data_IF_238556040894
#
_entry.id   IF_238556040894
#
_cell.length_a   1.000
_cell.length_b   1.000
_cell.length_c   1.000
_cell.angle_alpha   90.00
_cell.angle_beta   90.00
_cell.angle_gamma   90.00
#
_symmetry.space_group_name_H-M   'P 1'
#
loop_
_entity.id
_entity.type
_entity.pdbx_description
1 polymer ?
#
# COMPACT_ATOMS: atom_id res chain seq x y z
N UNK A 1 -31.51 17.59 -38.38
CA UNK A 1 -30.27 18.06 -37.68
C UNK A 1 -29.53 18.70 -37.35
N UNK A 2 -29.58 19.56 -36.49
CA UNK A 2 -29.62 21.21 -36.92
C UNK A 2 -27.45 21.05 -36.19
N UNK A 3 -26.71 21.73 -37.16
CA UNK A 3 -25.40 21.90 -37.27
C UNK A 3 -24.94 22.79 -35.94
N UNK A 4 -24.74 22.35 -35.04
CA UNK A 4 -23.96 22.74 -33.94
C UNK A 4 -22.57 23.81 -34.69
N UNK A 5 -22.77 24.87 -35.15
CA UNK A 5 -21.98 26.15 -35.67
C UNK A 5 -20.52 26.22 -34.72
N UNK A 6 -19.42 25.53 -35.52
CA UNK A 6 -18.12 25.01 -34.43
C UNK A 6 -17.76 26.87 -34.10
N UNK A 7 -18.35 27.45 -34.04
CA UNK A 7 -17.95 29.15 -33.93
C UNK A 7 -18.64 29.58 -32.33
N UNK A 8 -19.08 28.65 -31.43
CA UNK A 8 -19.64 28.97 -30.28
C UNK A 8 -18.56 28.59 -28.88
N UNK A 9 -17.73 27.90 -29.58
CA UNK A 9 -16.41 27.03 -28.14
C UNK A 9 -16.01 28.56 -27.84
N UNK A 10 -15.51 28.87 -26.58
CA UNK A 10 -14.38 29.83 -25.87
C UNK A 10 -13.27 29.55 -26.30
N UNK A 11 -12.17 30.54 -26.83
CA UNK A 11 -11.22 30.33 -27.34
C UNK A 11 -10.02 29.80 -26.11
N UNK A 12 -10.80 29.69 -24.49
CA UNK A 12 -9.89 29.04 -23.88
C UNK A 12 -10.18 27.75 -23.47
N UNK A 13 -11.22 27.16 -24.40
CA UNK A 13 -11.70 25.91 -24.10
C UNK A 13 -11.35 25.33 -25.17
N UNK A 14 -10.80 25.99 -26.76
CA UNK A 14 -10.16 25.62 -27.62
C UNK A 14 -8.87 24.57 -27.74
N UNK A 15 -8.03 25.71 -26.54
CA UNK A 15 -6.49 25.86 -26.03
C UNK A 15 -6.41 25.04 -24.64
N UNK A 16 -7.41 25.51 -23.73
CA UNK A 16 -7.55 24.55 -22.61
C UNK A 16 -7.22 22.61 -22.84
N UNK A 17 -8.26 22.28 -23.60
CA UNK A 17 -8.30 20.84 -24.08
C UNK A 17 -6.99 20.08 -24.64
N UNK A 18 -5.74 21.33 -25.03
CA UNK A 18 -4.82 21.11 -25.17
C UNK A 18 -3.96 20.68 -24.11
N UNK A 19 -4.03 21.35 -22.84
CA UNK A 19 -3.05 21.02 -21.76
C UNK A 19 -3.57 20.01 -20.90
N UNK A 20 -2.45 19.46 -20.25
CA UNK A 20 -2.24 18.64 -19.15
C UNK A 20 -3.39 18.66 -18.08
N UNK A 21 -4.69 17.71 -18.29
CA UNK A 21 -6.07 18.25 -17.41
C UNK A 21 -5.74 17.65 -15.97
N UNK A 22 -4.72 18.34 -15.30
CA UNK A 22 -4.34 17.68 -13.77
C UNK A 22 -5.85 17.30 -12.76
N UNK A 23 -6.81 18.11 -13.33
CA UNK A 23 -8.20 18.01 -12.32
C UNK A 23 -8.32 16.61 -12.69
N UNK A 24 -7.90 15.64 -13.23
CA UNK A 24 -8.48 14.53 -13.44
C UNK A 24 -7.92 13.63 -12.30
N UNK A 25 -6.97 14.09 -11.72
CA UNK A 25 -6.49 13.54 -10.50
C UNK A 25 -6.93 13.75 -9.67
N UNK A 26 -7.74 12.94 -8.62
CA UNK A 26 -8.40 13.51 -7.48
C UNK A 26 -7.60 13.99 -6.11
N UNK A 27 -7.99 15.19 -5.77
CA UNK A 27 -7.51 15.76 -4.62
C UNK A 27 -6.70 14.84 -3.72
N UNK A 28 -7.87 13.98 -3.11
CA UNK A 28 -8.12 12.85 -2.48
C UNK A 28 -6.37 12.88 -2.40
N UNK A 29 -5.81 11.89 -3.66
CA UNK A 29 -4.31 11.54 -3.65
C UNK A 29 -2.94 11.84 -3.16
N UNK A 30 -3.35 13.73 -3.61
CA UNK A 30 -2.38 14.76 -3.00
C UNK A 30 -2.52 14.55 -0.95
N UNK A 31 -3.19 15.37 -0.75
CA UNK A 31 -4.12 14.85 0.57
C UNK A 31 -3.12 13.61 1.42
N UNK A 32 -3.80 12.42 0.70
CA UNK A 32 -3.47 11.13 1.43
C UNK A 32 -1.93 10.88 1.47
N UNK A 33 -1.45 11.23 0.40
CA UNK A 33 -0.05 10.99 0.50
C UNK A 33 0.72 12.06 1.16
N UNK A 34 0.88 13.03 1.24
CA UNK A 34 1.12 14.08 2.15
C UNK A 34 1.96 13.34 3.51
N UNK A 35 1.50 12.64 4.72
CA UNK A 35 1.41 12.13 5.47
C UNK A 35 3.06 11.56 5.17
N UNK A 36 2.91 10.33 4.18
CA UNK A 36 3.96 9.72 4.05
C UNK A 36 5.59 10.20 3.91
N UNK A 37 4.86 11.36 2.55
CA UNK A 37 6.10 12.71 2.24
C UNK A 37 7.00 13.26 3.36
N UNK A 38 6.27 14.10 4.29
CA UNK A 38 5.93 14.25 6.15
C UNK A 38 6.85 13.10 6.35
N UNK A 39 6.93 12.47 6.42
CA UNK A 39 7.02 11.26 7.42
C UNK A 39 8.73 10.86 6.92
N UNK A 40 8.45 10.82 5.66
CA UNK A 40 10.38 10.51 4.85
C UNK A 40 11.19 12.42 5.07
N UNK A 41 10.15 13.25 4.97
CA UNK A 41 11.38 14.63 4.89
C UNK A 41 11.65 14.56 6.27
N UNK A 42 10.94 14.36 7.43
CA UNK A 42 11.43 13.99 8.89
C UNK A 42 12.32 12.98 9.17
N UNK A 43 12.85 11.65 8.41
CA UNK A 43 13.51 11.18 8.80
C UNK A 43 15.23 11.06 7.60
N UNK A 44 14.74 11.72 6.34
CA UNK A 44 15.55 12.08 5.22
C UNK A 44 15.54 12.54 4.79
N UNK A 45 15.41 14.36 4.73
CA UNK A 45 15.22 15.37 4.54
C UNK A 45 14.29 15.06 3.35
N UNK A 46 13.60 16.54 2.96
CA UNK A 46 12.84 16.32 1.64
C UNK A 46 13.32 16.46 0.29
N UNK A 47 13.05 16.03 -0.53
CA UNK A 47 13.02 15.71 -1.55
C UNK A 47 14.74 14.91 -2.17
N UNK A 48 15.50 14.39 -1.36
CA UNK A 48 16.46 13.59 -0.98
C UNK A 48 16.86 12.58 -1.81
N UNK A 49 15.62 12.06 -2.50
CA UNK A 49 15.89 11.36 -3.96
C UNK A 49 16.22 11.55 -4.81
N UNK A 50 16.23 12.91 -5.11
CA UNK A 50 16.52 14.06 -5.93
C UNK A 50 18.39 14.57 -6.69
N UNK A 51 18.94 13.98 -5.14
CA UNK A 51 20.33 14.68 -4.93
C UNK A 51 21.52 13.25 -4.84
N UNK A 52 20.53 12.35 -4.11
CA UNK A 52 21.32 11.01 -3.72
C UNK A 52 21.17 9.85 -4.01
N UNK A 53 19.90 10.20 -5.30
CA UNK A 53 18.99 8.45 -6.42
C UNK A 53 18.44 8.15 -5.34
N UNK A 54 17.73 7.16 -6.06
CA UNK A 54 17.24 5.68 -5.52
C UNK A 54 17.80 4.43 -6.50
N UNK A 55 17.23 3.44 -5.35
CA UNK A 55 17.70 2.07 -6.09
C UNK A 55 16.08 1.40 -6.80
N UNK A 56 15.77 0.99 -7.50
CA UNK A 56 14.07 0.99 -8.44
C UNK A 56 13.74 -0.45 -7.20
N UNK A 57 14.44 -1.45 -7.27
CA UNK A 57 14.91 -2.51 -6.16
C UNK A 57 13.91 -2.46 -4.64
N UNK A 58 15.06 -1.14 -4.28
CA UNK A 58 14.48 -0.91 -2.86
C UNK A 58 12.94 -0.53 -2.71
N UNK A 59 12.64 0.48 -3.80
CA UNK A 59 11.36 1.06 -3.87
C UNK A 59 10.07 0.52 -4.06
N UNK A 60 10.60 -0.70 -5.13
CA UNK A 60 9.23 -1.95 -5.30
C UNK A 60 9.54 -2.65 -4.00
N UNK A 61 9.97 -3.28 -3.16
CA UNK A 61 10.22 -3.82 -1.98
C UNK A 61 9.58 -3.43 -0.92
N UNK A 62 9.47 -1.79 -0.40
CA UNK A 62 9.19 -1.26 0.19
C UNK A 62 7.38 -0.98 -0.35
N UNK A 63 6.98 -0.75 -1.34
CA UNK A 63 5.84 -0.53 -2.04
C UNK A 63 5.18 -2.16 -1.59
N UNK A 64 5.73 -3.32 -2.03
CA UNK A 64 5.39 -3.98 -1.32
C UNK A 64 4.56 -4.27 -0.51
N UNK A 65 5.36 -4.12 0.67
CA UNK A 65 5.47 -4.58 1.74
C UNK A 65 3.99 -3.75 2.50
N UNK A 66 3.76 -2.88 1.73
CA UNK A 66 2.96 -1.41 2.63
C UNK A 66 1.34 -2.26 1.52
N UNK A 67 1.50 -2.72 0.88
CA UNK A 67 0.61 -3.56 -0.10
C UNK A 67 0.47 -4.67 0.74
N UNK A 68 1.12 -5.52 0.92
CA UNK A 68 0.91 -6.45 1.41
C UNK A 68 0.18 -6.40 2.89
N UNK A 69 0.70 -5.65 3.40
CA UNK A 69 -0.09 -5.48 4.65
C UNK A 69 -1.33 -4.81 4.42
N UNK A 70 -1.35 -4.10 4.12
CA UNK A 70 -2.91 -3.40 3.60
C UNK A 70 -3.69 -4.45 3.14
N UNK A 71 -3.23 -5.33 1.89
CA UNK A 71 -4.35 -6.77 1.43
C UNK A 71 -5.00 -7.56 2.69
N UNK A 72 -4.12 -7.47 4.09
CA UNK A 72 -4.16 -8.63 5.06
C UNK A 72 -4.76 -7.61 6.02
N UNK A 73 -5.64 -6.29 5.90
CA UNK A 73 -6.42 -6.14 6.71
C UNK A 73 -5.76 -4.97 7.73
N UNK A 74 -4.54 -4.54 7.66
CA UNK A 74 -3.60 -3.38 8.00
C UNK A 74 -3.97 -2.15 7.87
N UNK A 75 -4.67 -1.39 7.86
CA UNK A 75 -5.00 -0.10 6.91
C UNK A 75 -3.81 0.68 7.11
N UNK A 76 -3.59 0.99 8.13
CA UNK A 76 -2.49 1.69 8.86
C UNK A 76 -1.35 1.32 9.46
N UNK A 77 -0.57 2.28 9.55
CA UNK A 77 1.15 1.39 10.07
C UNK A 77 0.93 1.88 11.59
N UNK A 78 1.08 0.90 12.64
CA UNK A 78 1.17 1.14 14.01
C UNK A 78 1.62 1.87 14.65
N UNK A 79 3.23 2.35 14.17
CA UNK A 79 3.74 3.16 14.81
C UNK A 79 3.75 4.81 14.05
N UNK A 80 3.40 4.78 12.82
CA UNK A 80 3.41 6.20 12.59
C UNK A 80 2.02 6.81 12.09
N UNK A 81 0.79 5.74 12.28
CA UNK A 81 -0.13 6.06 12.02
C UNK A 81 -0.76 6.54 10.48
N UNK A 82 0.77 6.30 9.50
CA UNK A 82 0.19 6.61 8.08
C UNK A 82 -0.82 5.49 7.20
N UNK A 83 -1.22 6.08 6.41
CA UNK A 83 -2.11 4.88 5.81
C UNK A 83 -1.17 4.11 4.75
N UNK A 84 -1.67 2.52 4.62
CA UNK A 84 -0.65 1.96 4.27
C UNK A 84 -0.44 2.55 2.44
N UNK A 85 -1.86 2.46 2.06
CA UNK A 85 -2.00 2.81 0.63
C UNK A 85 -1.21 4.34 -0.01
N UNK A 86 -1.40 5.39 1.07
CA UNK A 86 -0.25 6.66 1.52
C UNK A 86 1.31 6.25 1.40
N UNK A 87 1.62 5.39 1.65
CA UNK A 87 2.74 4.96 1.63
C UNK A 87 3.12 4.07 0.25
N UNK A 88 2.52 3.28 -0.32
CA UNK A 88 2.71 3.14 -1.72
C UNK A 88 2.69 3.99 -2.42
N UNK A 89 1.54 4.87 -2.46
CA UNK A 89 1.60 6.24 -3.42
C UNK A 89 3.08 6.69 -3.50
N UNK A 90 3.49 6.84 -2.08
CA UNK A 90 4.80 8.11 -1.87
C UNK A 90 5.87 6.91 -2.94
N UNK A 91 5.70 5.73 -2.47
CA UNK A 91 6.75 4.73 -3.30
C UNK A 91 6.91 5.44 -4.69
N UNK A 92 5.95 5.00 -5.29
CA UNK A 92 5.61 5.24 -6.79
C UNK A 92 5.78 6.73 -7.47
N UNK A 93 5.43 7.51 -6.53
CA UNK A 93 5.79 8.82 -7.06
C UNK A 93 6.89 9.40 -6.82
N UNK A 94 7.99 8.47 -5.95
CA UNK A 94 8.87 8.71 -5.67
C UNK A 94 10.24 8.47 -6.58
N UNK A 95 9.82 6.86 -7.42
CA UNK A 95 10.50 6.34 -8.39
C UNK A 95 10.03 7.52 -9.64
N UNK A 96 8.79 8.09 -10.20
CA UNK A 96 8.55 8.37 -10.89
C UNK A 96 9.25 9.78 -11.52
N UNK A 97 8.93 10.44 -9.90
CA UNK A 97 10.17 11.59 -10.26
C UNK A 97 11.75 11.65 -9.83
N UNK A 98 12.04 10.60 -9.30
CA UNK A 98 13.66 10.36 -9.82
C UNK A 98 14.28 9.85 -10.69
N UNK A 99 13.17 9.15 -11.74
CA UNK A 99 13.37 8.67 -13.20
C UNK A 99 13.27 10.21 -13.61
N UNK A 100 12.24 11.48 -13.81
CA UNK A 100 12.51 12.22 -14.48
C UNK A 100 13.51 13.50 -14.50
N UNK A 101 13.71 12.86 -13.03
CA UNK A 101 15.41 13.50 -12.47
C UNK A 101 16.69 12.97 -12.99
N UNK A 102 16.52 11.70 -13.47
CA UNK A 102 17.74 10.67 -14.23
C UNK A 102 18.72 10.28 -12.89
N UNK A 103 17.85 10.29 -11.82
CA UNK A 103 18.29 9.76 -10.46
C UNK A 103 17.75 8.62 -9.93
N UNK A 104 17.05 8.12 -10.83
CA UNK A 104 16.64 6.36 -11.00
C UNK A 104 17.71 5.52 -11.07
N UNK A 105 18.36 4.92 -10.41
CA UNK A 105 19.21 3.25 -10.97
C UNK A 105 18.18 2.25 -11.01
N UNK A 106 17.76 1.66 -12.17
CA UNK A 106 17.41 0.71 -12.79
C UNK A 106 18.02 -0.59 -12.68
N UNK A 107 17.54 -1.50 -11.77
CA UNK A 107 18.41 -2.71 -11.07
C UNK A 107 17.35 -4.16 -11.13
N UNK A 108 16.21 -3.55 -12.28
CA UNK A 108 15.19 -5.03 -12.64
C UNK A 108 15.88 -5.78 -12.83
N UNK A 109 15.58 -7.46 -12.29
CA UNK A 109 16.21 -8.43 -13.44
C UNK A 109 15.80 -8.34 -14.76
N UNK A 110 16.70 -8.87 -15.55
CA UNK A 110 16.33 -9.15 -16.98
C UNK A 110 15.42 -9.27 -17.41
N UNK A 111 14.89 -8.76 -18.81
CA UNK A 111 13.59 -8.76 -19.09
C UNK A 111 12.63 -10.43 -19.36
N UNK A 112 11.72 -10.45 -18.22
CA UNK A 112 10.73 -11.41 -19.04
C UNK A 112 9.55 -11.54 -19.57
N UNK A 113 9.27 -12.38 -20.65
CA UNK A 113 8.07 -11.96 -21.35
C UNK A 113 6.40 -12.32 -20.09
N UNK A 114 6.56 -11.75 -19.31
CA UNK A 114 5.36 -12.05 -18.36
C UNK A 114 4.05 -11.71 -18.98
N UNK A 115 4.00 -10.85 -19.33
CA UNK A 115 2.65 -10.57 -20.18
C UNK A 115 2.04 -11.45 -21.17
N UNK A 116 2.68 -11.83 -22.25
CA UNK A 116 2.89 -13.05 -23.24
C UNK A 116 2.55 -14.31 -22.24
N UNK A 117 3.25 -14.40 -21.16
CA UNK A 117 2.79 -16.13 -20.32
C UNK A 117 1.18 -15.96 -19.59
N UNK A 118 0.78 -14.42 -19.25
CA UNK A 118 -0.61 -13.89 -18.56
C UNK A 118 -0.96 -14.50 -19.69
N UNK A 119 -1.20 -13.78 -20.74
CA UNK A 119 -2.18 -13.52 -22.18
C UNK A 119 -2.42 -15.21 -22.52
N UNK A 120 -1.11 -15.93 -22.70
CA UNK A 120 -1.60 -17.23 -23.45
C UNK A 120 -1.96 -18.30 -22.39
N UNK A 121 -2.14 -17.87 -21.02
CA UNK A 121 -3.06 -18.76 -20.09
C UNK A 121 -4.69 -18.23 -20.49
N UNK A 122 -4.95 -17.32 -20.89
CA UNK A 122 -6.48 -16.94 -21.22
C UNK A 122 -7.26 -18.12 -21.34
N UNK A 123 -6.58 -19.00 -22.52
CA UNK A 123 -7.90 -19.98 -22.69
C UNK A 123 -7.91 -21.49 -22.13
N UNK A 124 -6.68 -21.57 -21.28
CA UNK A 124 -6.57 -22.71 -20.29
C UNK A 124 -7.60 -21.56 -19.34
N UNK A 125 -7.54 -20.74 -18.53
CA UNK A 125 -8.37 -20.19 -17.75
C UNK A 125 -10.06 -20.38 -18.37
N UNK A 126 -10.53 -20.50 -19.17
CA UNK A 126 -11.39 -20.27 -20.11
C UNK A 126 -12.06 -21.73 -19.91
N UNK A 127 -11.29 -22.80 -20.27
CA UNK A 127 -11.79 -23.91 -20.13
C UNK A 127 -11.87 -24.85 -18.77
N UNK A 128 -11.14 -24.34 -17.78
CA UNK A 128 -11.47 -24.39 -16.35
C UNK A 128 -12.92 -23.69 -15.73
N UNK A 129 -13.37 -22.79 -16.62
CA UNK A 129 -14.46 -22.46 -15.88
C UNK A 129 -15.07 -23.10 -16.58
N UNK A 130 -15.37 -23.37 -17.83
CA UNK A 130 -16.50 -24.34 -18.63
C UNK A 130 -16.24 -25.77 -17.59
N UNK A 131 -15.36 -26.39 -17.58
CA UNK A 131 -15.28 -27.46 -16.35
C UNK A 131 -16.08 -27.67 -15.05
N UNK A 132 -16.40 -26.23 -14.58
CA UNK A 132 -16.43 -25.88 -13.26
C UNK A 132 -17.92 -25.12 -13.37
N UNK A 133 -18.63 -25.01 -14.52
CA UNK A 133 -19.53 -24.03 -14.88
C UNK A 133 -21.04 -24.08 -14.04
N UNK A 134 -20.71 -25.38 -13.53
CA UNK A 134 -22.00 -25.92 -12.57
C UNK A 134 -21.73 -25.66 -10.81
N UNK A 135 -20.80 -25.52 -10.74
CA UNK A 135 -20.08 -25.18 -9.75
C UNK A 135 -20.12 -23.63 -8.76
N UNK A 136 -21.28 -23.62 -7.51
CA UNK A 136 -21.52 -22.26 -7.24
C UNK A 136 -20.43 -22.23 -6.08
N UNK A 137 -19.35 -22.36 -5.54
CA UNK A 137 -18.59 -22.21 -4.27
C UNK A 137 -18.88 -20.51 -3.73
N UNK A 138 -19.22 -20.44 -2.52
CA UNK A 138 -19.04 -19.15 -1.77
C UNK A 138 -17.82 -18.52 -1.99
N UNK A 139 -17.95 -17.38 -2.22
CA UNK A 139 -16.39 -16.63 -2.75
C UNK A 139 -16.28 -16.02 -0.88
N UNK A 140 -14.82 -16.25 -0.52
CA UNK A 140 -14.96 -15.52 0.79
C UNK A 140 -14.40 -14.32 0.79
N UNK A 141 -15.16 -13.49 1.58
CA UNK A 141 -14.08 -12.31 1.73
C UNK A 141 -13.70 -11.86 3.03
N UNK A 142 -13.57 -10.65 3.53
CA UNK A 142 -13.05 -10.27 4.93
C UNK A 142 -14.46 -10.47 6.18
N UNK A 143 -15.38 -10.33 5.46
CA UNK A 143 -16.25 -11.30 6.54
C UNK A 143 -16.99 -12.12 6.90
N UNK A 144 -15.93 -13.08 5.89
CA UNK A 144 -16.13 -14.59 6.16
C UNK A 144 -15.15 -14.98 7.56
N UNK A 145 -14.06 -14.09 7.62
CA UNK A 145 -13.14 -14.44 8.68
C UNK A 145 -13.55 -14.41 10.16
N UNK A 146 -13.35 -16.26 11.11
CA UNK A 146 -13.92 -16.81 11.99
C UNK A 146 -13.07 -16.41 12.97
N UNK A 147 -12.27 -15.12 12.89
CA UNK A 147 -11.88 -14.59 14.22
C UNK A 147 -13.69 -13.86 14.44
N UNK A 148 -14.68 -14.49 14.28
CA UNK A 148 -15.81 -14.95 15.30
C UNK A 148 -15.75 -14.66 16.70
N UNK A 149 -16.46 -14.09 17.42
CA UNK A 149 -16.12 -13.94 18.97
C UNK A 149 -16.52 -15.20 19.26
N UNK A 150 -17.00 -16.46 19.17
CA UNK A 150 -17.38 -17.65 19.57
C UNK A 150 -16.85 -19.30 19.07
N UNK A 151 -15.73 -18.93 18.39
CA UNK A 151 -15.25 -20.12 18.84
C UNK A 151 -13.55 -20.59 18.83
N UNK A 152 -13.15 -21.35 20.10
CA UNK A 152 -12.14 -21.18 20.19
C UNK A 152 -11.43 -22.24 19.06
N UNK A 153 -10.66 -21.53 18.67
CA UNK A 153 -9.55 -22.59 17.13
C UNK A 153 -8.27 -23.30 18.11
N UNK A 154 -8.26 -24.59 18.32
CA UNK A 154 -7.20 -24.80 19.45
C UNK A 154 -6.10 -24.95 18.64
N UNK A 155 -5.72 -24.38 18.13
CA UNK A 155 -3.91 -24.26 17.20
C UNK A 155 -3.79 -23.01 16.74
N UNK A 156 -4.52 -21.99 17.15
CA UNK A 156 -4.24 -20.48 17.59
C UNK A 156 -4.04 -19.72 18.68
N UNK A 157 -3.39 -20.47 19.81
CA UNK A 157 -3.20 -19.84 21.29
C UNK A 157 -1.49 -19.59 21.26
N UNK A 158 -0.99 -18.58 20.80
CA UNK A 158 0.14 -17.52 21.14
C UNK A 158 -0.03 -16.36 19.92
N UNK A 159 -0.37 -15.51 20.08
CA UNK A 159 -0.26 -14.15 19.00
C UNK A 159 1.29 -14.18 18.49
N UNK A 160 1.33 -14.06 17.22
CA UNK A 160 2.75 -13.90 16.67
C UNK A 160 2.68 -12.45 16.75
N UNK A 161 2.22 -11.58 17.15
CA UNK A 161 2.51 -10.65 18.32
C UNK A 161 3.66 -10.56 18.81
N UNK A 162 4.86 -10.47 19.07
CA UNK A 162 5.75 -10.47 20.14
C UNK A 162 5.40 -9.54 21.07
N UNK A 163 5.53 -9.97 22.19
CA UNK A 163 5.12 -9.27 23.79
C UNK A 163 5.80 -7.79 23.46
N UNK A 164 5.03 -7.01 23.71
CA UNK A 164 5.43 -5.32 23.15
C UNK A 164 6.52 -5.26 24.88
N UNK A 165 7.30 -4.79 24.32
CA UNK A 165 8.54 -4.60 24.94
C UNK A 165 8.45 -3.65 26.25
N UNK A 166 7.95 -3.61 27.80
CA UNK A 166 7.60 -2.89 28.55
C UNK A 166 8.67 -2.33 28.96
N UNK A 167 8.53 -0.86 28.95
CA UNK A 167 9.74 0.38 29.37
C UNK A 167 10.42 0.07 30.82
N UNK A 168 11.78 0.39 30.72
CA UNK A 168 12.50 0.28 32.30
C UNK A 168 11.41 0.37 33.48
N UNK A 169 10.82 1.59 33.68
CA UNK A 169 9.88 1.78 35.00
C UNK A 169 8.91 1.15 34.81
N UNK A 170 7.82 0.28 33.76
CA UNK A 170 7.32 -0.82 33.93
C UNK A 170 7.85 -1.68 34.40
N UNK A 171 9.00 -2.14 34.05
CA UNK A 171 9.37 -3.41 34.48
C UNK A 171 9.89 -3.54 36.33
N UNK A 172 10.45 -2.12 36.24
CA UNK A 172 10.70 -1.97 37.82
C UNK A 172 9.50 -1.68 38.80
N UNK A 173 8.37 -1.44 38.16
CA UNK A 173 6.87 -1.31 39.13
C UNK A 173 6.42 -2.74 39.19
N UNK A 174 6.92 -4.12 38.04
CA UNK A 174 6.15 -4.75 38.39
C UNK A 174 7.23 -5.83 39.17
N UNK A 175 8.74 -5.82 39.56
CA UNK A 175 9.46 -6.02 40.41
C UNK A 175 9.04 -5.73 41.84
N UNK A 176 8.86 -4.62 41.68
CA UNK A 176 8.32 -3.80 43.32
C UNK A 176 7.10 -4.64 44.12
N UNK A 177 6.18 -4.61 43.14
CA UNK A 177 5.01 -5.60 43.43
C UNK A 177 4.96 -6.47 43.66
N UNK A 178 5.89 -7.51 42.88
CA UNK A 178 6.40 -8.66 43.14
C UNK A 178 7.01 -9.22 44.95
N UNK A 179 8.23 -8.38 44.66
CA UNK A 179 8.83 -7.77 46.10
C UNK A 179 7.84 -8.06 47.24
N UNK A 180 6.47 -6.88 47.10
CA UNK A 180 5.86 -6.86 47.92
C UNK A 180 4.81 -7.48 48.16
N UNK A 181 4.23 -8.13 47.08
CA UNK A 181 3.20 -9.72 47.76
C UNK A 181 3.74 -10.77 48.16
N UNK A 182 5.49 -10.82 48.17
CA UNK A 182 6.10 -12.00 48.65
C UNK A 182 6.82 -11.80 50.24
N UNK A 183 6.14 -10.39 50.04
CA UNK A 183 6.94 -10.11 51.87
C UNK A 183 4.96 -9.91 52.85
N UNK A 184 4.17 -9.72 52.31
CA UNK A 184 2.76 -10.10 52.12
C UNK A 184 2.17 -11.41 52.78
N UNK A 185 3.18 -12.52 52.69
CA UNK A 185 2.96 -13.64 52.25
C UNK A 185 4.02 -14.41 53.76
#
# INVERSE_FOLDING_TARGET
MKDYDKKLTNPKDAIGSKKLPLHLVPDTLTIMACPSFLEGALKYGQFNWRVYGVRLSIYISALERHLKKYKNGEDRDPKTLVHHLSSVIACAAIILDAEACKMLTDDRPPHHPTSELIDGMMDHIAYLKDMYKDQHPHQNTHEDSLWAPEKDHPNITKSITPARKLKNSERLAIKRAVKQKRKAK
#
